data_IF_354493398536
#
_entry.id   IF_354493398536
#
_cell.length_a   1.000
_cell.length_b   1.000
_cell.length_c   1.000
_cell.angle_alpha   90.00
_cell.angle_beta   90.00
_cell.angle_gamma   90.00
#
_symmetry.space_group_name_H-M   'P 1'
#
loop_
_entity.id
_entity.type
_entity.pdbx_description
1 polymer ?
#
# COMPACT_ATOMS: atom_id res chain seq x y z
N UNK A 1 -5.13 -7.86 -5.32
CA UNK A 1 -5.84 -7.34 -6.45
C UNK A 1 -5.77 -8.92 -7.48
N UNK A 2 -6.32 -8.93 -8.69
CA UNK A 2 -6.61 -10.41 -9.16
C UNK A 2 -6.46 -10.30 -10.64
N UNK A 3 -5.52 -11.16 -11.26
CA UNK A 3 -5.11 -11.30 -12.24
C UNK A 3 -6.03 -12.15 -13.17
N UNK A 4 -6.93 -11.97 -14.29
CA UNK A 4 -7.94 -12.88 -14.94
C UNK A 4 -6.87 -14.07 -15.81
N UNK A 5 -6.56 -15.14 -15.74
CA UNK A 5 -6.31 -16.00 -16.92
C UNK A 5 -6.74 -15.95 -18.27
N UNK A 6 -6.64 -16.22 -18.96
CA UNK A 6 -7.28 -16.64 -20.35
C UNK A 6 -8.32 -17.23 -19.78
N UNK A 7 -9.51 -16.55 -20.02
CA UNK A 7 -11.24 -17.21 -20.25
C UNK A 7 -11.81 -17.16 -18.74
N UNK A 8 -13.34 -17.02 -18.81
CA UNK A 8 -14.38 -17.06 -17.99
C UNK A 8 -14.59 -18.65 -18.26
N UNK A 9 -13.97 -19.19 -18.65
CA UNK A 9 -13.88 -20.88 -19.15
C UNK A 9 -13.01 -21.44 -19.37
N UNK A 10 -11.91 -21.64 -18.46
CA UNK A 10 -10.83 -22.36 -18.71
C UNK A 10 -10.52 -23.34 -16.95
N UNK A 11 -11.59 -24.63 -16.83
CA UNK A 11 -11.22 -24.70 -15.67
C UNK A 11 -9.88 -25.99 -15.31
N UNK A 12 -8.78 -26.07 -15.98
CA UNK A 12 -7.47 -26.64 -15.34
C UNK A 12 -6.71 -25.52 -15.76
N UNK A 13 -6.53 -24.18 -15.34
CA UNK A 13 -5.37 -23.31 -14.97
C UNK A 13 -5.20 -23.78 -13.29
N UNK A 14 -3.65 -23.70 -13.63
CA UNK A 14 -3.23 -23.71 -11.73
C UNK A 14 -3.29 -22.97 -11.47
N UNK A 15 -3.06 -22.98 -9.45
CA UNK A 15 -3.26 -21.98 -8.69
C UNK A 15 -3.95 -21.04 -8.72
N UNK A 16 -5.05 -21.21 -9.35
CA UNK A 16 -5.99 -20.14 -9.36
C UNK A 16 -6.81 -20.31 -8.36
N UNK A 17 -7.08 -19.37 -8.03
CA UNK A 17 -8.34 -18.69 -6.53
C UNK A 17 -9.69 -18.06 -6.86
N UNK A 18 -10.38 -17.67 -5.80
CA UNK A 18 -11.56 -17.10 -6.31
C UNK A 18 -11.39 -15.80 -5.76
N UNK A 19 -11.26 -14.96 -7.27
CA UNK A 19 -11.12 -13.19 -6.02
C UNK A 19 -12.62 -12.79 -6.39
N UNK A 20 -12.88 -12.03 -5.48
CA UNK A 20 -13.71 -11.29 -4.67
C UNK A 20 -14.23 -10.06 -6.34
N UNK A 21 -15.32 -9.82 -6.92
CA UNK A 21 -15.73 -8.89 -7.62
C UNK A 21 -16.76 -8.45 -7.64
N UNK A 22 -16.80 -7.02 -7.49
CA UNK A 22 -18.16 -5.93 -7.13
C UNK A 22 -19.05 -6.39 -8.10
N UNK A 23 -20.30 -6.93 -8.08
CA UNK A 23 -20.74 -7.16 -9.46
C UNK A 23 -21.40 -5.33 -9.60
N UNK A 24 -22.09 -5.32 -10.43
CA UNK A 24 -23.15 -4.67 -10.82
C UNK A 24 -24.08 -4.18 -10.06
N UNK A 25 -24.75 -5.39 -9.36
CA UNK A 25 -25.96 -5.49 -8.44
C UNK A 25 -25.66 -5.45 -7.23
N UNK A 26 -26.54 -4.53 -6.16
CA UNK A 26 -26.13 -4.22 -4.77
C UNK A 26 -25.81 -5.76 -4.24
N UNK A 27 -26.46 -6.52 -4.38
CA UNK A 27 -27.06 -7.67 -3.01
C UNK A 27 -25.74 -9.37 -3.84
N UNK A 28 -25.56 -9.18 -4.74
CA UNK A 28 -24.11 -10.62 -5.12
C UNK A 28 -22.55 -10.32 -4.80
N UNK A 29 -21.99 -10.79 -3.76
CA UNK A 29 -20.73 -10.80 -4.37
C UNK A 29 -20.33 -11.99 -5.36
N UNK A 30 -20.12 -11.29 -6.20
CA UNK A 30 -19.39 -12.14 -7.02
C UNK A 30 -17.81 -12.43 -7.41
N UNK A 31 -17.49 -13.99 -7.70
CA UNK A 31 -16.38 -14.40 -7.75
C UNK A 31 -15.92 -14.97 -8.85
N UNK A 32 -14.64 -14.35 -9.17
CA UNK A 32 -14.01 -14.31 -10.35
C UNK A 32 -12.58 -15.79 -10.42
N UNK A 33 -12.20 -17.00 -11.23
CA UNK A 33 -11.11 -17.29 -11.32
C UNK A 33 -10.16 -16.59 -11.72
N UNK A 34 -9.08 -16.60 -11.13
CA UNK A 34 -7.55 -15.58 -11.61
C UNK A 34 -7.03 -15.90 -10.63
N UNK A 35 -5.91 -15.12 -10.78
CA UNK A 35 -4.26 -15.37 -9.93
C UNK A 35 -4.53 -14.23 -8.46
N UNK A 36 -4.98 -14.49 -7.26
CA UNK A 36 -4.40 -13.04 -6.43
C UNK A 36 -3.14 -12.42 -6.07
N UNK A 37 -2.97 -11.59 -5.83
CA UNK A 37 -1.46 -11.05 -5.84
C UNK A 37 -1.98 -9.53 -4.92
N UNK A 38 -0.74 -10.35 -3.80
CA UNK A 38 -0.70 -8.92 -2.74
C UNK A 38 0.71 -8.20 -3.68
N UNK A 39 0.54 -6.71 -3.18
CA UNK A 39 1.46 -5.76 -3.27
C UNK A 39 1.86 -4.73 -2.42
N UNK A 40 3.02 -4.11 -2.56
CA UNK A 40 3.42 -3.26 -1.28
C UNK A 40 3.90 -1.65 -2.30
N UNK A 41 3.68 -0.77 -1.95
CA UNK A 41 3.79 0.55 -2.69
C UNK A 41 4.06 1.63 -1.56
N UNK A 42 5.22 2.37 -1.81
CA UNK A 42 5.50 3.45 -1.32
C UNK A 42 4.18 4.79 -1.72
N UNK A 43 3.94 5.64 -0.95
CA UNK A 43 3.12 6.66 -0.85
C UNK A 43 3.77 7.98 -0.97
N UNK A 44 3.31 8.57 -1.92
CA UNK A 44 4.44 10.29 -2.21
C UNK A 44 3.89 11.14 -1.21
N UNK A 45 4.65 11.99 -0.35
CA UNK A 45 4.44 13.11 0.13
C UNK A 45 3.18 14.42 -0.97
N UNK A 46 2.46 14.74 -0.68
CA UNK A 46 2.02 15.71 -1.23
C UNK A 46 0.55 15.89 -2.31
N UNK A 47 0.02 16.80 -2.56
CA UNK A 47 -0.93 16.68 -3.64
C UNK A 47 -1.15 15.37 -4.73
N UNK A 48 -0.53 14.43 -4.57
CA UNK A 48 -0.23 13.60 -5.66
C UNK A 48 -0.92 11.94 -5.31
N UNK A 49 -1.87 11.74 -6.57
CA UNK A 49 -2.37 10.09 -6.76
C UNK A 49 -1.55 9.29 -6.74
N UNK A 50 -0.17 9.29 -7.24
CA UNK A 50 0.79 8.27 -7.65
C UNK A 50 1.17 7.70 -6.15
N UNK A 51 1.89 6.32 -6.66
CA UNK A 51 2.28 5.33 -6.02
C UNK A 51 3.57 4.64 -6.45
N UNK A 52 4.59 4.26 -5.88
CA UNK A 52 5.85 3.58 -6.27
C UNK A 52 5.41 2.19 -5.85
N UNK A 53 5.02 1.28 -7.09
CA UNK A 53 5.18 0.28 -6.86
C UNK A 53 6.21 -0.99 -6.21
N UNK A 54 6.50 -1.12 -4.91
CA UNK A 54 7.79 -1.36 -4.56
C UNK A 54 8.18 -3.44 -5.16
N UNK A 55 6.93 -4.15 -4.58
CA UNK A 55 6.88 -5.14 -4.23
C UNK A 55 5.58 -6.19 -5.33
N UNK A 56 5.25 -7.17 -5.73
CA UNK A 56 4.15 -7.66 -5.32
C UNK A 56 4.05 -9.20 -5.89
N UNK A 57 3.10 -10.03 -5.04
CA UNK A 57 3.74 -11.63 -4.61
C UNK A 57 2.30 -12.10 -4.91
N UNK A 58 2.05 -13.32 -6.03
CA UNK A 58 0.80 -14.06 -5.91
C UNK A 58 0.57 -14.59 -5.36
N UNK A 59 -0.09 -14.80 -4.21
CA UNK A 59 -0.64 -15.93 -3.43
C UNK A 59 -1.37 -17.19 -4.08
N UNK A 60 -0.95 -18.23 -3.35
CA UNK A 60 -0.81 -19.34 -4.07
C UNK A 60 -2.22 -19.89 -2.85
N UNK A 61 -2.96 -21.11 -3.38
CA UNK A 61 -3.90 -21.96 -2.50
C UNK A 61 -4.02 -22.12 -1.53
N UNK A 62 -2.53 -22.77 -0.60
CA UNK A 62 -2.34 -23.41 0.92
C UNK A 62 -1.16 -22.30 1.42
N UNK A 63 -1.84 -21.01 0.91
CA UNK A 63 -0.51 -19.89 1.19
C UNK A 63 -1.02 -19.16 2.79
N UNK A 64 -0.44 -19.35 3.80
CA UNK A 64 -1.22 -18.15 4.90
C UNK A 64 -0.64 -16.94 4.14
N UNK A 65 -1.76 -16.44 3.85
CA UNK A 65 -1.67 -14.78 3.30
C UNK A 65 -0.59 -13.68 4.31
N UNK A 66 -1.35 -14.29 5.56
CA UNK A 66 -0.55 -12.88 6.35
C UNK A 66 1.10 -13.38 6.91
N UNK A 67 1.33 -14.48 6.79
CA UNK A 67 2.73 -15.03 6.32
C UNK A 67 3.42 -14.71 5.02
N UNK A 68 3.40 -14.82 4.09
CA UNK A 68 3.26 -14.35 3.03
C UNK A 68 3.17 -12.66 3.22
N UNK A 69 2.13 -11.52 3.79
CA UNK A 69 2.41 -10.69 3.58
C UNK A 69 3.43 -10.49 4.66
N UNK A 70 3.71 -11.10 6.04
CA UNK A 70 4.63 -10.31 6.55
C UNK A 70 6.46 -10.78 5.76
N UNK A 71 6.68 -11.68 5.19
CA UNK A 71 7.81 -12.27 4.31
C UNK A 71 8.39 -11.05 3.45
N UNK A 72 6.99 -10.61 2.60
CA UNK A 72 6.92 -9.74 1.30
C UNK A 72 7.26 -8.48 2.02
N UNK A 73 6.75 -7.82 3.31
CA UNK A 73 6.90 -6.36 4.08
C UNK A 73 8.47 -6.58 4.75
N UNK A 74 8.56 -7.87 5.15
CA UNK A 74 10.33 -7.91 5.86
C UNK A 74 11.16 -7.82 4.52
N UNK A 75 10.86 -8.27 3.44
CA UNK A 75 11.83 -8.12 2.25
C UNK A 75 11.93 -6.86 1.61
N UNK A 76 10.37 -6.13 1.45
CA UNK A 76 10.46 -4.61 1.31
C UNK A 76 11.26 -3.63 2.16
N UNK A 77 11.12 -3.60 3.19
CA UNK A 77 11.63 -3.05 4.15
C UNK A 77 13.67 -3.16 4.43
N UNK A 78 13.99 -4.75 4.42
CA UNK A 78 15.19 -4.83 4.41
C UNK A 78 16.06 -4.27 2.97
N UNK A 79 15.88 -4.40 1.88
CA UNK A 79 16.02 -3.18 0.99
C UNK A 79 15.87 -2.43 0.91
N UNK A 80 14.89 -1.41 1.71
CA UNK A 80 15.28 -0.20 1.54
C UNK A 80 15.77 -0.11 2.61
N UNK A 81 16.43 -0.28 3.65
CA UNK A 81 17.29 -0.19 5.18
C UNK A 81 18.77 -0.47 3.80
N UNK A 82 18.76 -1.29 3.20
CA UNK A 82 20.28 -1.65 2.34
C UNK A 82 20.36 -0.71 0.99
N UNK A 83 19.48 -0.24 0.35
CA UNK A 83 19.42 0.66 -0.38
C UNK A 83 19.60 2.60 0.42
N UNK A 84 19.57 2.42 1.81
CA UNK A 84 20.22 3.51 2.23
C UNK A 84 18.79 4.07 2.41
N UNK A 85 17.45 4.13 2.33
CA UNK A 85 16.66 4.98 2.08
C UNK A 85 16.11 5.25 3.50
N UNK A 86 16.26 4.00 4.55
CA UNK A 86 16.27 4.43 6.05
C UNK A 86 17.35 4.02 6.82
N UNK A 87 17.56 4.40 7.50
CA UNK A 87 19.42 4.69 8.61
C UNK A 87 18.93 4.40 10.06
N UNK A 88 19.91 3.74 10.91
CA UNK A 88 19.32 4.32 12.46
C UNK A 88 19.14 5.44 12.54
N UNK A 89 18.23 6.07 13.24
CA UNK A 89 17.91 7.62 13.87
C UNK A 89 16.67 8.07 13.13
N UNK A 90 16.31 7.35 11.65
CA UNK A 90 15.12 7.88 11.22
C UNK A 90 13.79 7.23 11.91
N UNK A 91 12.89 8.16 11.74
CA UNK A 91 11.80 7.38 12.26
C UNK A 91 11.28 5.93 11.67
N UNK A 92 10.39 5.39 12.42
CA UNK A 92 10.29 3.99 12.18
C UNK A 92 9.02 4.35 10.50
N UNK A 93 9.17 3.75 9.37
CA UNK A 93 8.29 3.44 8.50
C UNK A 93 7.24 2.80 9.07
N UNK A 94 6.22 3.83 8.35
CA UNK A 94 4.88 3.54 8.71
C UNK A 94 4.31 2.76 7.17
N UNK A 95 3.74 1.54 7.95
CA UNK A 95 3.07 0.29 7.40
C UNK A 95 1.59 0.82 7.14
N UNK A 96 0.87 0.84 6.38
CA UNK A 96 -0.50 0.82 6.30
C UNK A 96 -1.38 -0.08 5.69
N UNK A 97 -2.06 -0.88 6.43
CA UNK A 97 -3.27 -1.80 5.61
C UNK A 97 -4.57 -1.68 6.00
N UNK A 98 -5.51 -1.95 4.57
CA UNK A 98 -7.11 -2.80 5.16
C UNK A 98 -7.52 -3.38 6.55
N UNK A 99 -8.49 -3.02 6.57
CA UNK A 99 -9.06 -3.92 7.28
C UNK A 99 -9.57 -5.85 7.05
N UNK A 100 -8.79 -6.45 5.94
CA UNK A 100 -8.56 -7.54 5.72
C UNK A 100 -7.42 -8.40 6.05
N UNK A 101 -6.30 -7.96 6.95
CA UNK A 101 -5.48 -8.23 7.47
C UNK A 101 -5.28 -7.84 8.92
N UNK A 102 -4.65 -8.92 9.73
CA UNK A 102 -4.43 -9.16 11.23
C UNK A 102 -2.96 -8.05 11.47
N UNK A 103 -3.73 -7.04 11.30
CA UNK A 103 -2.19 -6.25 11.82
C UNK A 103 -1.45 -6.27 12.95
N UNK A 104 -2.47 -6.47 13.93
CA UNK A 104 -2.00 -7.07 15.09
C UNK A 104 -1.00 -8.19 15.58
N UNK A 105 -1.34 -9.12 14.34
CA UNK A 105 -0.13 -10.56 14.29
C UNK A 105 1.11 -9.65 12.86
N UNK A 106 0.94 -9.46 12.82
CA UNK A 106 1.73 -8.37 11.40
C UNK A 106 2.85 -7.18 12.67
N UNK A 107 2.27 -6.54 13.69
CA UNK A 107 3.10 -5.67 13.87
C UNK A 107 3.88 -6.77 15.02
N UNK A 108 3.61 -7.92 15.33
CA UNK A 108 3.89 -8.86 16.44
C UNK A 108 5.31 -9.74 15.27
N UNK A 109 4.94 -9.98 14.38
CA UNK A 109 6.47 -10.86 13.56
C UNK A 109 7.02 -10.02 13.12
N UNK A 110 6.74 -8.46 12.89
CA UNK A 110 7.64 -7.51 12.26
C UNK A 110 8.17 -6.57 13.25
N UNK A 111 8.37 -7.13 14.48
CA UNK A 111 8.27 -5.85 15.60
C UNK A 111 10.11 -6.07 15.80
N UNK A 112 10.65 -6.82 15.26
CA UNK A 112 12.01 -6.74 15.27
C UNK A 112 12.92 -5.97 14.10
N UNK A 113 11.76 -5.44 13.19
CA UNK A 113 12.14 -4.15 11.92
C UNK A 113 11.61 -2.91 12.27
N UNK A 114 12.59 -1.64 11.80
CA UNK A 114 11.88 -0.14 12.11
C UNK A 114 10.74 0.17 11.48
N UNK A 115 9.74 -0.52 12.18
CA UNK A 115 8.14 -0.41 11.60
C UNK A 115 6.95 -0.03 12.51
N UNK A 116 6.01 0.98 12.32
CA UNK A 116 4.98 1.27 12.87
C UNK A 116 3.64 0.61 11.90
N UNK A 117 2.82 -0.61 12.72
CA UNK A 117 1.92 -1.15 11.60
C UNK A 117 0.80 -0.04 12.00
N UNK A 118 -0.25 0.15 11.21
CA UNK A 118 -1.65 1.04 11.14
C UNK A 118 -2.21 0.43 10.28
N UNK A 119 -3.49 0.20 11.04
CA UNK A 119 -4.69 -1.15 10.19
C UNK A 119 -6.08 -0.60 10.65
N UNK A 120 -7.09 -0.83 9.72
CA UNK A 120 -8.38 -0.59 10.23
C UNK A 120 -8.94 -1.57 11.02
N UNK A 121 -8.98 -1.32 12.32
CA UNK A 121 -9.98 -2.99 13.02
C UNK A 121 -11.71 -2.28 13.09
N UNK A 122 -12.64 -3.78 12.78
CA UNK A 122 -13.75 -3.45 13.16
C UNK A 122 -14.50 -2.89 13.99
N UNK A 123 -15.60 -2.12 14.05
CA UNK A 123 -16.31 -1.24 14.80
C UNK A 123 -17.15 -1.88 15.71
N UNK A 124 -16.85 -3.33 15.51
CA UNK A 124 -17.68 -4.23 16.10
C UNK A 124 -16.65 -5.17 17.29
N UNK A 125 -15.16 -4.44 17.24
CA UNK A 125 -14.22 -5.35 18.28
C UNK A 125 -14.80 -5.19 19.85
N UNK A 126 -14.11 -5.79 20.35
CA UNK A 126 -14.23 -5.61 22.06
C UNK A 126 -12.55 -5.87 22.05
N UNK A 127 -12.06 -5.23 22.41
CA UNK A 127 -10.10 -5.18 22.74
C UNK A 127 -10.19 -5.01 24.83
N UNK A 128 -9.25 -5.38 24.92
CA UNK A 128 -8.19 -4.83 26.24
C UNK A 128 -7.61 -4.29 26.17
N UNK A 129 -8.09 -3.40 27.90
CA UNK A 129 -7.02 -2.10 28.56
C UNK A 129 -5.65 -2.50 29.09
N UNK A 130 -4.68 -1.95 28.62
CA UNK A 130 -3.44 -2.28 30.07
C UNK A 130 -4.06 -2.54 31.47
N UNK A 131 -3.59 -3.82 31.58
CA UNK A 131 -3.10 -4.24 33.46
C UNK A 131 -3.40 -3.04 33.91
N UNK A 132 -4.01 -3.28 34.98
CA UNK A 132 -4.25 -1.92 35.84
C UNK A 132 -3.37 -2.13 37.41
N UNK A 133 -2.53 -0.91 37.63
CA UNK A 133 -1.47 -0.78 38.50
C UNK A 133 -1.78 -2.15 39.88
N UNK A 134 -0.96 -2.66 40.24
CA UNK A 134 -0.50 -3.91 41.13
C UNK A 134 -1.60 -3.08 42.67
N UNK A 135 -2.20 -2.95 43.64
CA UNK A 135 -2.39 -2.33 44.61
C UNK A 135 -1.69 -3.30 45.87
N UNK A 136 -0.78 -2.88 46.71
CA UNK A 136 -0.27 -3.36 47.45
C UNK A 136 -1.22 -4.39 48.81
N UNK A 137 -0.59 -5.38 48.62
CA UNK A 137 -1.77 -6.25 49.85
C UNK A 137 -2.46 -7.41 49.12
N UNK A 138 -2.72 -7.07 47.77
CA UNK A 138 -3.27 -8.08 46.65
C UNK A 138 -2.17 -9.59 46.81
N UNK A 139 -2.95 -10.69 47.06
CA UNK A 139 -2.08 -11.57 46.89
C UNK A 139 -2.68 -12.46 45.69
N UNK A 140 -1.87 -13.16 44.62
CA UNK A 140 -2.82 -13.79 43.64
C UNK A 140 -1.38 -13.51 42.23
N UNK A 141 -1.82 -14.48 41.03
CA UNK A 141 -1.23 -14.04 40.01
C UNK A 141 -2.06 -12.93 39.65
N UNK A 142 -1.23 -11.58 39.33
CA UNK A 142 -2.48 -10.61 38.67
C UNK A 142 -2.41 -10.87 37.37
N UNK A 143 -3.79 -10.64 36.80
CA UNK A 143 -4.51 -10.48 35.64
C UNK A 143 -3.59 -10.54 34.33
N UNK A 144 -3.80 -10.83 33.38
CA UNK A 144 -2.57 -10.37 32.12
C UNK A 144 -3.50 -8.87 31.34
N UNK A 145 -4.65 -8.75 31.62
CA UNK A 145 -5.35 -7.83 31.02
C UNK A 145 -6.12 -7.35 31.82
N UNK A 146 -6.48 -5.88 31.60
CA UNK A 146 -7.41 -4.74 32.24
C UNK A 146 -8.61 -5.21 31.94
N UNK A 147 -9.58 -4.14 31.96
CA UNK A 147 -11.24 -3.82 31.92
C UNK A 147 -11.39 -4.17 29.99
N UNK A 148 -12.56 -4.78 29.90
CA UNK A 148 -12.75 -4.60 28.64
C UNK A 148 -13.37 -3.68 27.92
N UNK A 149 -12.76 -3.00 26.57
CA UNK A 149 -12.84 -1.89 25.89
C UNK A 149 -13.91 -2.15 24.22
N UNK A 150 -15.06 -2.03 24.64
CA UNK A 150 -16.11 -2.20 23.29
C UNK A 150 -16.66 -1.05 22.91
N UNK A 151 -15.87 -1.57 21.20
CA UNK A 151 -16.34 -0.33 20.25
C UNK A 151 -17.95 0.26 19.73
N UNK A 152 -18.28 -0.62 20.33
CA UNK A 152 -20.02 0.07 20.36
C UNK A 152 -20.63 0.37 21.47
N UNK A 153 -19.98 0.41 22.51
CA UNK A 153 -20.21 0.91 23.98
C UNK A 153 -19.56 2.11 24.38
N UNK A 154 -19.47 2.94 24.13
CA UNK A 154 -19.18 4.17 24.67
C UNK A 154 -18.79 4.29 26.22
N UNK A 155 -19.82 3.51 27.07
CA UNK A 155 -19.60 3.31 28.48
C UNK A 155 -18.26 2.58 29.47
N UNK A 156 -17.88 1.80 28.45
CA UNK A 156 -16.55 1.17 28.48
C UNK A 156 -14.84 1.85 28.30
N UNK A 157 -15.62 3.22 27.78
CA UNK A 157 -14.07 3.80 27.25
C UNK A 157 -13.93 4.66 28.50
N UNK A 158 -12.36 4.82 28.65
CA UNK A 158 -11.93 5.60 29.33
C UNK A 158 -11.85 6.84 28.64
N UNK A 159 -11.26 7.85 29.54
CA UNK A 159 -10.66 9.55 28.96
C UNK A 159 -9.81 8.68 27.72
N UNK A 160 -9.88 9.51 26.95
CA UNK A 160 -8.64 9.89 25.69
C UNK A 160 -7.55 9.65 26.57
N UNK A 161 -6.46 9.17 25.69
CA UNK A 161 -5.23 9.76 26.38
C UNK A 161 -4.62 11.05 24.92
N UNK A 162 -4.86 10.99 23.84
CA UNK A 162 -5.03 12.02 23.46
C UNK A 162 -6.20 12.51 22.52
N UNK A 163 -6.75 13.49 22.28
CA UNK A 163 -7.37 14.10 20.98
C UNK A 163 -6.87 14.95 20.37
N UNK A 164 -7.60 14.84 19.00
CA UNK A 164 -7.16 15.56 18.02
C UNK A 164 -7.98 16.78 17.24
N UNK A 165 -8.04 17.80 16.92
CA UNK A 165 -9.08 18.39 15.92
C UNK A 165 -8.28 18.64 14.44
N UNK A 166 -8.57 18.18 13.36
CA UNK A 166 -7.87 18.57 12.55
C UNK A 166 -8.47 19.09 11.32
N UNK A 167 -8.19 20.66 10.64
CA UNK A 167 -9.38 20.56 9.14
C UNK A 167 -8.96 20.18 8.00
N UNK A 168 -9.90 19.75 7.08
CA UNK A 168 -9.74 19.06 6.15
C UNK A 168 -9.92 19.61 5.07
N UNK A 169 -9.79 19.41 4.13
CA UNK A 169 -10.40 20.18 2.51
C UNK A 169 -11.51 19.36 2.09
N UNK A 170 -11.41 17.90 2.67
CA UNK A 170 -12.56 17.32 1.75
C UNK A 170 -13.79 16.71 2.64
N UNK A 171 -13.28 16.42 4.28
CA UNK A 171 -13.91 15.69 5.28
C UNK A 171 -14.64 16.90 6.55
N UNK A 172 -14.42 18.25 5.82
CA UNK A 172 -14.57 19.43 7.32
C UNK A 172 -13.58 18.68 8.40
N UNK A 173 -13.63 18.94 9.60
CA UNK A 173 -13.28 18.68 10.67
C UNK A 173 -12.93 17.55 11.00
N UNK A 174 -11.58 16.59 11.06
CA UNK A 174 -11.72 15.75 11.68
C UNK A 174 -11.48 15.32 13.46
N UNK A 175 -11.60 14.74 13.72
CA UNK A 175 -11.61 15.01 15.30
C UNK A 175 -11.23 13.34 15.80
N UNK A 176 -10.23 13.30 16.47
CA UNK A 176 -9.57 11.66 16.83
C UNK A 176 -9.59 11.53 18.09
N UNK A 177 -9.75 10.91 18.51
CA UNK A 177 -9.53 10.36 20.07
C UNK A 177 -8.76 8.75 20.22
N UNK A 178 -7.86 8.98 21.38
CA UNK A 178 -6.58 7.64 21.11
C UNK A 178 -6.55 7.31 22.26
N UNK A 179 -6.59 5.52 22.33
CA UNK A 179 -6.07 5.30 24.14
C UNK A 179 -5.14 4.41 23.59
N UNK A 180 -4.29 4.62 24.70
CA UNK A 180 -2.70 3.98 24.91
C UNK A 180 -2.80 2.36 24.97
N UNK A 181 -1.90 1.75 24.84
CA UNK A 181 -1.73 -0.16 24.79
C UNK A 181 -2.74 -0.67 25.09
N UNK A 182 -3.86 -0.31 24.31
CA UNK A 182 -5.14 -0.99 23.69
C UNK A 182 -4.96 -1.95 23.11
N UNK A 183 -5.19 -3.97 23.56
CA UNK A 183 -4.54 -4.88 23.27
C UNK A 183 -5.40 -5.99 22.18
N UNK A 184 -5.70 -6.63 21.80
CA UNK A 184 -6.69 -7.46 21.46
C UNK A 184 -6.54 -8.94 22.64
N UNK A 185 -7.30 -9.46 22.86
CA UNK A 185 -7.04 -10.74 23.39
C UNK A 185 -7.10 -11.53 22.78
N UNK A 186 -5.99 -12.58 22.53
CA UNK A 186 -5.19 -13.41 21.68
C UNK A 186 -5.87 -14.94 22.39
N UNK A 187 -6.06 -15.75 21.81
CA UNK A 187 -6.38 -17.12 21.52
C UNK A 187 -6.04 -18.26 20.44
N UNK A 188 -5.68 -19.30 21.29
CA UNK A 188 -4.53 -20.30 20.13
C UNK A 188 -6.05 -20.75 19.19
N UNK A 189 -6.12 -19.38 17.89
CA UNK A 189 -6.90 -20.20 17.00
C UNK A 189 -6.49 -19.55 15.71
N UNK A 190 -7.17 -19.61 14.44
CA UNK A 190 -7.27 -18.58 13.94
C UNK A 190 -5.71 -18.51 13.45
N UNK A 191 -5.30 -17.21 13.23
CA UNK A 191 -3.41 -16.67 13.05
C UNK A 191 -2.62 -17.72 13.91
N UNK A 192 -2.99 -17.35 15.43
CA UNK A 192 -2.30 -18.19 16.51
C UNK A 192 -2.40 -19.50 17.07
N UNK A 193 -3.13 -20.58 16.04
CA UNK A 193 -3.02 -21.75 16.18
C UNK A 193 -1.85 -22.84 16.57
N UNK A 194 -0.81 -22.34 15.57
CA UNK A 194 0.60 -23.33 15.63
C UNK A 194 1.50 -22.20 16.00
N UNK A 195 0.96 -21.34 17.11
CA UNK A 195 2.09 -20.22 18.22
C UNK A 195 2.10 -20.97 18.83
N UNK A 196 3.86 -21.99 19.03
CA UNK A 196 4.15 -22.27 20.56
C UNK A 196 4.58 -21.40 21.93
N UNK A 197 4.01 -21.84 22.92
CA UNK A 197 4.26 -21.33 24.46
C UNK A 197 3.49 -20.33 24.35
N UNK A 198 3.30 -19.43 25.28
CA UNK A 198 2.70 -18.25 25.70
C UNK A 198 2.23 -17.18 24.68
N UNK A 199 0.77 -17.21 24.82
CA UNK A 199 0.38 -16.13 23.61
C UNK A 199 0.75 -14.72 24.19
N UNK A 200 1.47 -13.91 22.91
CA UNK A 200 1.81 -12.63 23.50
C UNK A 200 1.02 -11.12 24.01
N UNK A 201 1.41 -10.26 24.35
CA UNK A 201 0.32 -9.47 24.67
C UNK A 201 1.52 -8.17 23.75
N UNK A 202 0.13 -7.93 22.81
CA UNK A 202 0.38 -7.18 21.82
C UNK A 202 0.00 -5.97 21.84
N UNK A 203 0.35 -4.71 22.75
CA UNK A 203 0.00 -3.62 22.85
C UNK A 203 -0.03 -2.47 21.36
N UNK A 204 -1.20 -1.46 21.89
CA UNK A 204 -0.76 -0.46 20.70
C UNK A 204 -1.40 0.75 21.47
N UNK A 205 -1.75 1.46 19.93
CA UNK A 205 -2.64 2.44 19.89
C UNK A 205 -3.97 2.82 19.65
N UNK A 206 -5.10 2.54 20.07
CA UNK A 206 -6.52 2.48 19.41
C UNK A 206 -6.53 3.96 19.50
N UNK A 207 -7.55 4.28 17.73
CA UNK A 207 -7.46 6.00 17.22
C UNK A 207 -8.66 5.88 16.93
N UNK A 208 -9.98 5.95 16.81
CA UNK A 208 -11.30 6.31 16.97
C UNK A 208 -11.06 7.75 15.68
N UNK A 209 -11.24 8.06 14.49
CA UNK A 209 -11.12 8.83 13.89
C UNK A 209 -12.76 9.31 13.17
N UNK A 210 -13.00 10.47 13.62
CA UNK A 210 -14.89 10.59 13.27
C UNK A 210 -14.39 12.24 12.04
N UNK A 211 -15.00 12.19 11.16
CA UNK A 211 -14.86 13.16 10.31
C UNK A 211 -16.45 14.01 9.84
N UNK A 212 -16.76 15.39 9.79
CA UNK A 212 -18.00 15.74 9.90
C UNK A 212 -18.77 15.43 8.46
N UNK A 213 -18.05 15.34 7.57
CA UNK A 213 -18.86 14.39 5.96
C UNK A 213 -18.40 13.82 4.90
N UNK A 214 -18.53 13.19 4.47
CA UNK A 214 -18.11 12.26 3.60
C UNK A 214 -18.13 13.14 2.00
N UNK A 215 -17.64 13.13 1.20
CA UNK A 215 -17.95 13.34 -0.48
C UNK A 215 -19.00 13.49 -0.50
N UNK A 216 -19.68 14.57 -0.92
CA UNK A 216 -21.17 14.61 -1.19
C UNK A 216 -22.59 14.64 -0.20
N UNK A 217 -21.72 15.01 0.93
CA UNK A 217 -22.63 15.37 2.48
C UNK A 217 -23.01 14.17 2.59
N UNK A 218 -22.34 12.95 2.73
CA UNK A 218 -22.43 12.04 2.86
C UNK A 218 -22.13 11.60 4.30
N UNK A 219 -23.27 10.99 5.25
CA UNK A 219 -22.75 10.46 6.74
C UNK A 219 -21.55 9.75 7.02
N UNK A 220 -20.70 10.17 8.18
CA UNK A 220 -19.17 9.46 8.27
C UNK A 220 -19.25 8.75 9.46
N UNK A 221 -19.73 7.63 9.87
CA UNK A 221 -19.56 6.86 10.71
C UNK A 221 -18.03 6.60 10.65
N UNK A 222 -17.91 7.01 11.90
CA UNK A 222 -16.28 6.97 12.45
C UNK A 222 -15.73 5.20 12.76
N UNK A 223 -14.55 5.75 11.65
CA UNK A 223 -13.47 4.79 11.59
C UNK A 223 -12.22 4.32 13.04
N UNK A 224 -12.23 3.12 13.28
CA UNK A 224 -10.89 2.60 13.98
C UNK A 224 -10.01 2.30 13.18
N UNK A 225 -8.61 2.82 13.84
CA UNK A 225 -7.46 2.50 13.71
C UNK A 225 -6.95 1.94 14.50
N UNK A 226 -5.67 0.52 14.34
CA UNK A 226 -4.86 0.40 15.01
C UNK A 226 -3.35 0.63 14.58
N UNK A 227 -2.42 1.23 15.77
CA UNK A 227 -0.91 1.35 15.39
C UNK A 227 -0.07 0.44 16.58
N UNK A 228 0.24 0.13 15.76
CA UNK A 228 1.83 -0.98 16.65
C UNK A 228 2.87 0.05 17.83
N UNK A 229 2.47 1.38 17.31
CA UNK A 229 3.00 2.11 18.24
C UNK A 229 2.34 2.55 19.86
N UNK A 230 3.04 2.24 20.60
CA UNK A 230 2.86 2.67 22.25
C UNK A 230 3.20 4.17 22.51
N UNK A 231 2.58 4.48 23.29
CA UNK A 231 2.38 5.91 23.40
C UNK A 231 2.97 7.83 22.33
N UNK A 232 1.93 7.06 21.18
CA UNK A 232 1.70 8.10 20.28
C UNK A 232 1.48 9.37 20.84
N UNK A 233 2.34 10.22 20.29
CA UNK A 233 1.71 11.72 20.15
C UNK A 233 0.82 12.13 19.56
N UNK A 234 0.24 13.50 19.74
CA UNK A 234 -0.53 13.83 18.65
C UNK A 234 0.07 14.17 17.13
N UNK A 235 0.98 14.14 17.28
CA UNK A 235 1.25 14.23 15.93
C UNK A 235 1.67 12.81 15.18
N UNK A 236 2.22 11.64 16.12
CA UNK A 236 1.67 10.38 15.81
C UNK A 236 0.12 10.11 15.22
N UNK A 237 -0.87 10.67 16.08
CA UNK A 237 -1.82 10.17 15.87
C UNK A 237 -2.40 10.58 14.55
N UNK A 238 -2.31 12.25 14.27
CA UNK A 238 -2.41 12.88 13.33
C UNK A 238 -1.51 12.19 12.29
N UNK A 239 -0.40 11.49 11.90
CA UNK A 239 0.36 11.29 10.74
C UNK A 239 -0.22 9.85 10.52
N UNK A 240 -1.05 8.90 11.90
CA UNK A 240 -1.51 7.85 11.72
C UNK A 240 -3.03 7.57 10.19
N UNK A 241 -4.08 8.16 10.78
CA UNK A 241 -4.92 9.05 9.57
C UNK A 241 -5.15 8.90 8.78
N UNK A 242 -3.87 10.35 8.86
CA UNK A 242 -3.78 10.92 7.12
C UNK A 242 -3.45 9.90 6.07
N UNK A 243 -2.05 8.68 7.17
CA UNK A 243 -1.35 7.57 6.07
C UNK A 243 -2.43 6.95 5.62
N UNK A 244 -3.19 6.72 6.68
CA UNK A 244 -4.69 5.92 6.17
C UNK A 244 -5.44 6.25 5.11
N UNK A 245 -5.62 7.83 5.35
CA UNK A 245 -6.69 8.08 4.41
C UNK A 245 -5.77 8.13 3.20
N UNK A 246 -4.43 8.24 2.83
CA UNK A 246 -3.83 8.37 1.84
C UNK A 246 -3.78 6.75 0.84
N UNK A 247 -3.83 5.65 1.86
CA UNK A 247 -3.82 4.39 1.39
C UNK A 247 -5.00 4.42 0.09
N UNK A 248 -5.92 5.40 -0.16
CA UNK A 248 -6.86 5.76 -1.31
C UNK A 248 -6.18 5.61 -2.57
N UNK A 249 -4.95 6.29 -2.18
CA UNK A 249 -4.29 6.64 -3.74
C UNK A 249 -3.75 5.63 -4.70
N UNK A 250 -3.57 4.25 -3.50
CA UNK A 250 -3.14 3.06 -4.51
C UNK A 250 -4.42 2.37 -5.27
N UNK A 251 -5.93 2.69 -4.98
CA UNK A 251 -6.57 2.55 -5.98
C UNK A 251 -6.92 3.52 -7.40
N UNK A 252 -6.35 4.30 -7.26
CA UNK A 252 -6.27 4.84 -8.83
C UNK A 252 -4.74 4.09 -8.93
N UNK A 253 -3.99 4.01 -8.63
CA UNK A 253 -2.68 3.39 -9.16
C UNK A 253 -3.27 1.74 -9.81
N UNK A 254 -4.22 0.90 -9.43
CA UNK A 254 -4.74 -0.14 -9.77
C UNK A 254 -5.66 0.06 -10.88
N UNK A 255 -6.61 1.29 -10.66
CA UNK A 255 -7.32 1.69 -11.78
C UNK A 255 -6.39 1.62 -12.87
N UNK A 256 -5.47 2.64 -13.08
CA UNK A 256 -4.77 3.08 -13.85
C UNK A 256 -4.13 1.73 -14.84
N UNK A 257 -3.35 0.94 -13.88
CA UNK A 257 -2.84 -0.39 -14.33
C UNK A 257 -3.71 -1.27 -14.98
N UNK A 258 -4.96 -1.28 -14.43
CA UNK A 258 -5.84 -2.60 -14.86
C UNK A 258 -6.72 -1.61 -15.88
N UNK A 259 -7.37 -0.23 -16.56
CA UNK A 259 -7.72 0.22 -17.49
C UNK A 259 -6.78 0.88 -18.94
N UNK A 260 -5.70 1.25 -18.25
CA UNK A 260 -5.02 1.41 -19.12
C UNK A 260 -3.32 1.40 -19.60
N UNK A 261 -2.57 0.73 -18.17
CA UNK A 261 -1.87 -0.12 -18.86
C UNK A 261 -1.95 -1.54 -18.98
N UNK A 262 -3.24 -2.37 -18.90
CA UNK A 262 -4.02 -3.89 -19.61
C UNK A 262 -3.79 -4.70 -18.46
N UNK A 263 -3.21 -4.83 -17.42
CA UNK A 263 -2.86 -5.57 -16.44
C UNK A 263 -3.90 -7.13 -16.76
N UNK A 264 -5.36 -6.63 -16.82
CA UNK A 264 -5.89 -7.72 -17.19
C UNK A 264 -7.00 -8.17 -18.55
N UNK A 265 -5.64 -7.33 -19.70
CA UNK A 265 -6.07 -7.58 -21.35
C UNK A 265 -5.71 -8.55 -21.79
N UNK A 266 -4.25 -9.32 -21.21
CA UNK A 266 -3.75 -10.61 -21.44
C UNK A 266 -4.82 -11.56 -21.02
N UNK A 267 -4.86 -12.77 -22.03
CA UNK A 267 -5.03 -13.92 -21.82
C UNK A 267 -4.06 -15.30 -21.10
N UNK A 268 -3.49 -14.84 -20.65
CA UNK A 268 -2.22 -15.42 -20.17
C UNK A 268 -2.87 -17.08 -19.12
N UNK A 269 -2.34 -18.20 -20.05
CA UNK A 269 -2.42 -19.36 -19.13
C UNK A 269 -1.65 -20.25 -18.20
N UNK A 270 -0.86 -20.09 -17.80
CA UNK A 270 0.24 -20.24 -16.16
C UNK A 270 0.38 -19.29 -15.84
N UNK A 271 0.67 -19.41 -14.62
CA UNK A 271 1.08 -18.32 -13.20
C UNK A 271 2.13 -18.05 -13.31
N UNK A 272 3.53 -18.50 -13.68
CA UNK A 272 4.35 -17.67 -14.08
C UNK A 272 4.38 -16.62 -15.36
N UNK A 273 3.65 -16.97 -16.14
CA UNK A 273 3.14 -15.78 -17.28
C UNK A 273 2.77 -14.49 -16.53
N UNK A 274 1.30 -15.00 -16.01
CA UNK A 274 0.92 -13.76 -15.16
C UNK A 274 2.20 -12.98 -14.42
N UNK A 275 2.92 -13.67 -13.20
CA UNK A 275 3.87 -13.11 -12.81
C UNK A 275 4.77 -12.28 -13.37
N UNK A 276 5.20 -12.46 -14.80
CA UNK A 276 6.27 -11.92 -15.64
C UNK A 276 5.68 -10.48 -15.97
N UNK A 277 4.19 -11.23 -16.36
CA UNK A 277 2.85 -9.96 -17.28
C UNK A 277 2.96 -8.74 -16.16
N UNK A 278 2.54 -8.86 -14.77
CA UNK A 278 2.78 -8.23 -13.62
C UNK A 278 4.09 -7.77 -13.35
N UNK A 279 5.02 -7.45 -13.22
CA UNK A 279 6.51 -7.19 -13.41
C UNK A 279 6.91 -6.51 -14.42
N UNK A 280 6.29 -6.64 -16.01
CA UNK A 280 6.30 -5.63 -16.97
C UNK A 280 5.49 -4.42 -16.68
N UNK A 281 4.63 -4.90 -16.15
CA UNK A 281 3.76 -3.72 -15.82
C UNK A 281 4.41 -2.49 -14.58
N UNK A 282 4.30 -3.63 -13.72
CA UNK A 282 4.99 -2.60 -12.69
C UNK A 282 6.51 -1.61 -13.33
N UNK A 283 7.24 -2.58 -13.88
CA UNK A 283 8.66 -1.68 -14.53
C UNK A 283 7.73 -0.41 -15.10
N UNK A 284 6.57 -0.55 -15.95
CA UNK A 284 5.78 0.04 -17.37
C UNK A 284 5.97 1.33 -16.61
N UNK A 285 4.73 0.96 -15.24
CA UNK A 285 4.16 2.07 -14.18
C UNK A 285 5.55 3.15 -13.61
N UNK A 286 6.59 2.17 -12.95
CA UNK A 286 7.81 3.13 -12.47
C UNK A 286 8.51 3.68 -13.54
N UNK A 287 8.91 3.65 -14.88
CA UNK A 287 9.36 4.30 -15.87
C UNK A 287 8.17 6.08 -16.06
N UNK A 288 6.83 5.26 -16.25
CA UNK A 288 6.14 6.57 -16.44
C UNK A 288 5.95 7.72 -15.31
N UNK A 289 6.39 7.06 -13.93
CA UNK A 289 6.05 7.70 -12.64
C UNK A 289 7.46 8.89 -12.26
N UNK A 290 8.50 7.71 -12.90
CA UNK A 290 9.92 8.71 -13.12
C UNK A 290 9.99 9.69 -14.00
N UNK A 291 9.40 9.21 -15.10
CA UNK A 291 8.90 9.95 -16.32
C UNK A 291 8.09 11.46 -16.23
N UNK A 292 7.26 11.56 -15.40
CA UNK A 292 5.86 12.52 -15.15
C UNK A 292 6.79 13.82 -14.91
N UNK A 293 7.91 13.67 -13.59
CA UNK A 293 8.77 15.57 -13.78
C UNK A 293 9.49 15.96 -14.96
N UNK A 294 9.75 15.10 -15.79
CA UNK A 294 10.03 15.74 -17.55
C UNK A 294 9.18 16.54 -17.93
N UNK A 295 7.69 15.94 -17.42
CA UNK A 295 6.88 16.70 -18.03
C UNK A 295 6.47 18.14 -17.74
N UNK A 296 6.80 18.72 -16.35
CA UNK A 296 6.58 19.75 -15.39
C UNK A 296 8.31 20.63 -15.98
N UNK A 297 9.06 20.41 -16.99
CA UNK A 297 9.90 21.79 -17.14
C UNK A 297 8.58 22.45 -17.96
N UNK A 298 8.38 24.13 -18.13
CA UNK A 298 8.15 24.52 -18.85
C UNK A 298 9.47 24.99 -19.91
N UNK A 299 9.33 24.34 -21.38
CA UNK A 299 10.36 25.59 -21.96
C UNK A 299 10.40 23.99 -23.27
N UNK A 300 9.41 24.44 -24.08
CA UNK A 300 9.49 23.97 -25.68
C UNK A 300 8.57 24.71 -26.02
N UNK A 301 8.51 26.09 -26.47
CA UNK A 301 7.54 27.16 -27.51
C UNK A 301 7.27 26.82 -28.48
N UNK A 302 6.94 25.68 -29.20
CA UNK A 302 6.88 25.43 -30.42
C UNK A 302 6.60 26.94 -31.36
N UNK A 303 6.46 27.29 -32.66
CA UNK A 303 5.54 28.25 -33.00
C UNK A 303 5.01 28.68 -33.35
N UNK A 304 3.76 29.31 -32.94
CA UNK A 304 2.49 29.65 -33.52
C UNK A 304 2.01 29.16 -34.03
N UNK A 305 1.40 28.18 -35.21
CA UNK A 305 0.33 28.05 -36.43
C UNK A 305 -0.50 29.15 -36.02
N UNK A 306 -0.31 29.93 -37.17
CA UNK A 306 -1.79 30.75 -37.48
C UNK A 306 -2.64 30.06 -38.02
N UNK A 307 -3.72 29.94 -37.18
CA UNK A 307 -5.09 29.33 -38.64
C UNK A 307 -4.92 30.95 -39.67
N UNK A 308 -5.12 29.47 -40.63
CA UNK A 308 -6.13 29.69 -41.49
C UNK A 308 -6.90 29.22 -42.23
N UNK A 309 -8.32 29.80 -42.23
CA UNK A 309 -9.07 29.17 -42.87
C UNK A 309 -9.69 28.25 -44.12
N UNK A 310 -10.04 27.51 -44.44
CA UNK A 310 -10.29 26.74 -45.79
C UNK A 310 -11.56 25.85 -45.77
N UNK A 311 -12.54 25.58 -46.28
CA UNK A 311 -13.47 24.68 -46.43
C UNK A 311 -13.28 23.57 -46.99
N UNK A 312 -14.05 22.66 -47.56
CA UNK A 312 -14.39 21.65 -48.02
C UNK A 312 -13.33 20.40 -48.53
N UNK A 313 -13.95 19.51 -48.63
CA UNK A 313 -14.83 17.91 -48.60
C UNK A 313 -14.41 17.09 -49.39
N UNK A 314 -15.42 15.96 -49.34
CA UNK A 314 -15.46 14.58 -49.69
C UNK A 314 -14.37 13.95 -50.53
N UNK A 315 -13.77 13.00 -50.54
CA UNK A 315 -13.25 12.03 -52.03
C UNK A 315 -12.20 10.49 -51.75
N UNK A 316 -12.15 10.14 -52.56
CA UNK A 316 -12.15 8.60 -52.55
C UNK A 316 -10.72 7.81 -52.82
N UNK A 317 -10.02 6.59 -52.65
CA UNK A 317 -9.29 5.80 -52.77
C UNK A 317 -7.98 6.83 -53.51
N UNK A 318 -6.91 5.86 -53.39
CA UNK A 318 -6.37 5.12 -54.43
C UNK A 318 -4.56 4.89 -54.40
N UNK A 319 -4.15 3.88 -54.29
CA UNK A 319 -2.51 3.85 -54.78
C UNK A 319 -1.34 3.79 -54.64
N UNK A 320 -0.83 2.78 -53.42
CA UNK A 320 -0.12 1.59 -54.29
C UNK A 320 1.70 2.27 -53.81
N UNK A 321 2.74 1.35 -54.01
CA UNK A 321 3.63 1.11 -54.19
C UNK A 321 4.52 2.04 -54.89
N UNK A 322 6.21 2.12 -54.86
CA UNK A 322 7.13 1.18 -54.11
C UNK A 322 8.45 2.01 -54.56
N UNK A 323 9.59 1.20 -54.10
CA UNK A 323 11.02 0.94 -54.81
C UNK A 323 11.89 2.46 -54.51
N UNK A 324 13.20 2.57 -54.69
CA UNK A 324 14.25 1.72 -53.18
C UNK A 324 15.66 2.40 -53.88
N UNK A 325 16.97 2.05 -53.43
CA UNK A 325 18.04 2.02 -53.57
C UNK A 325 18.90 3.09 -52.53
N UNK A 326 19.46 2.55 -51.68
CA UNK A 326 20.72 2.99 -51.25
C UNK A 326 22.18 2.58 -52.49
N UNK A 327 23.06 2.61 -52.47
CA UNK A 327 24.50 3.28 -51.28
C UNK A 327 25.40 3.96 -51.46
N UNK A 328 26.30 4.32 -50.38
CA UNK A 328 27.68 4.28 -50.87
C UNK A 328 27.72 4.84 -49.27
N UNK A 329 29.30 4.03 -48.51
CA UNK A 329 30.06 4.48 -47.99
C UNK A 329 31.86 4.88 -48.55
N UNK A 330 32.45 5.03 -47.22
CA UNK A 330 33.65 4.38 -46.35
C UNK A 330 33.98 5.11 -45.17
N UNK A 331 33.71 4.70 -43.77
CA UNK A 331 34.74 3.72 -42.97
C UNK A 331 36.05 5.19 -42.54
N UNK A 332 37.22 5.07 -41.43
CA UNK A 332 37.39 4.20 -40.78
C UNK A 332 38.06 4.92 -39.30
N UNK A 333 38.46 3.84 -38.57
CA UNK A 333 39.60 3.69 -37.57
C UNK A 333 39.14 4.79 -36.55
N UNK A 334 39.63 4.59 -35.24
CA UNK A 334 39.97 3.68 -33.79
C UNK A 334 41.86 4.09 -33.47
N UNK A 335 41.31 4.80 -32.45
CA UNK A 335 42.63 3.77 -31.24
C UNK A 335 42.18 4.54 -29.62
N UNK A 336 42.34 3.74 -29.21
CA UNK A 336 43.06 2.99 -27.58
C UNK A 336 43.56 4.20 -27.07
N UNK A 337 43.28 3.98 -25.37
CA UNK A 337 44.37 5.13 -24.34
C UNK A 337 43.65 4.64 -22.49
N UNK A 338 44.39 3.62 -21.73
CA UNK A 338 44.41 3.73 -20.81
C UNK A 338 44.90 4.99 -20.08
N UNK A 339 44.92 5.37 -19.18
CA UNK A 339 45.65 5.87 -17.92
C UNK A 339 44.67 6.18 -16.53
N UNK A 340 45.32 5.61 -15.45
CA UNK A 340 44.89 6.07 -13.60
C UNK A 340 45.93 7.64 -13.37
N UNK A 341 45.10 8.30 -13.28
CA UNK A 341 45.40 9.18 -11.69
C UNK A 341 44.36 9.68 -10.89
N UNK A 342 44.98 9.30 -9.65
CA UNK A 342 44.14 8.98 -8.32
C UNK A 342 44.33 11.27 -7.94
N UNK A 343 43.14 11.64 -7.60
CA UNK A 343 42.94 12.78 -7.18
C UNK A 343 42.23 13.07 -6.02
N UNK A 344 42.24 13.08 -4.93
CA UNK A 344 41.19 13.50 -3.73
C UNK A 344 41.08 14.63 -3.78
N UNK A 345 39.87 15.00 -4.01
CA UNK A 345 39.77 16.60 -3.63
C UNK A 345 37.84 16.56 -3.26
N UNK A 346 38.34 16.98 -1.88
CA UNK A 346 37.50 16.80 -0.04
C UNK A 346 36.06 18.25 -1.01
N UNK A 347 34.85 17.17 -1.74
CA UNK A 347 33.74 18.29 -2.22
C UNK A 347 32.89 18.13 -0.67
N UNK A 348 32.69 19.31 0.27
CA UNK A 348 31.90 19.46 1.01
C UNK A 348 30.49 19.00 1.24
N UNK A 349 29.96 18.05 1.35
CA UNK A 349 28.09 17.65 1.32
C UNK A 349 27.82 18.40 1.21
N UNK A 350 27.21 18.93 0.58
CA UNK A 350 26.01 19.79 -0.10
C UNK A 350 24.66 19.44 1.17
N UNK A 351 23.81 19.65 1.97
CA UNK A 351 22.96 18.86 2.41
C UNK A 351 21.47 18.13 1.75
N UNK A 352 21.62 16.95 1.63
CA UNK A 352 20.49 16.39 1.12
C UNK A 352 19.45 16.99 1.51
N UNK A 353 18.35 16.89 0.66
CA UNK A 353 16.85 17.21 1.35
C UNK A 353 16.30 16.08 2.24
N UNK A 354 15.59 16.43 3.75
CA UNK A 354 15.67 15.50 4.48
C UNK A 354 15.09 14.18 4.06
N UNK A 355 15.18 13.38 4.76
CA UNK A 355 14.13 12.01 4.44
C UNK A 355 12.67 12.25 4.42
N UNK A 356 12.33 11.62 2.75
CA UNK A 356 11.50 12.01 3.01
C UNK A 356 10.13 10.77 3.22
N UNK A 357 9.61 11.33 4.56
CA UNK A 357 8.72 10.55 5.10
C UNK A 357 7.77 9.79 4.15
N UNK A 358 8.23 8.19 3.79
CA UNK A 358 7.75 7.35 3.21
C UNK A 358 6.76 6.12 3.89
N UNK A 359 5.26 6.56 3.58
CA UNK A 359 4.57 5.50 4.15
C UNK A 359 4.41 4.41 3.22
N UNK A 360 4.86 3.48 3.23
CA UNK A 360 4.70 2.12 2.90
C UNK A 360 3.37 1.91 3.22
N UNK A 361 2.71 1.71 1.86
CA UNK A 361 0.84 1.18 2.06
C UNK A 361 1.28 0.04 1.58
N UNK A 362 0.03 -1.07 1.84
CA UNK A 362 -0.68 -2.23 1.39
C UNK A 362 0.07 -3.51 1.96
N UNK A 363 -0.95 -3.94 2.29
CA UNK A 363 -1.72 -5.31 1.53
C UNK A 363 -2.82 -5.34 1.20
N UNK A 364 -3.47 -5.93 0.10
CA UNK A 364 -4.75 -5.75 -0.19
C UNK A 364 -5.39 -7.30 0.06
N UNK A 365 -5.89 -7.55 1.01
CA UNK A 365 -6.60 -8.69 0.20
C UNK A 365 -7.92 -9.12 0.26
N UNK A 366 -8.06 -9.87 -0.73
CA UNK A 366 -9.92 -10.16 -1.28
C UNK A 366 -10.34 -11.01 0.30
N UNK A 367 -11.31 -10.05 0.57
CA UNK A 367 -12.60 -11.15 1.91
C UNK A 367 -12.62 -11.99 0.87
N UNK A 368 -13.07 -12.91 1.73
CA UNK A 368 -13.73 -14.40 1.49
C UNK A 368 -12.79 -15.66 0.84
N UNK A 369 -11.98 -16.40 1.52
CA UNK A 369 -11.66 -17.42 0.76
C UNK A 369 -12.35 -18.08 1.78
N UNK A 370 -13.79 -18.96 1.46
CA UNK A 370 -13.98 -20.23 1.49
C UNK A 370 -13.70 -21.22 0.66
N UNK A 371 -13.21 -22.19 1.39
CA UNK A 371 -12.72 -23.93 0.48
C UNK A 371 -13.99 -24.23 -0.24
N UNK A 372 -13.85 -24.97 -1.82
CA UNK A 372 -15.27 -25.56 -1.64
C UNK A 372 -16.54 -26.08 -1.28
#
# INVERSE_FOLDING_TARGET
>A
MCHRGSARTAPCSADRLFCHVYGRAKTASQFIPGWPYSFVAALEPGATSWTAILDAVRLGPIDDATAITAAQLRGVVERLITAGQWQAGDPAIVIVSDAGYDVTRLAWVLRDLPVELVGRVRSDRVMRLPKPPRMHGVNGRPPKHGPEFRFTKPETWPEPATTTVTDTTNYGKAETQAWDRVHPRLTHRSSWLDHDGELPLVEGTLIRLKVEHLSKDRDAPPVWLWSSKTSATPDDVDRFWQAFLRRFDLEHTFRFVKQTLGWTIPKLRTPEAADRWTWILIVAHTQLRLGRLFRILPGVAGPARSERDGLVGVGDVSGADALAEDPVGPALVEQDARERHDSRTAAAAAPRPGAVRQSVVRATYPRGMMDP
#
